data_IF_297684102520
#
_entry.id   IF_297684102520
#
_cell.length_a   1.000
_cell.length_b   1.000
_cell.length_c   1.000
_cell.angle_alpha   90.00
_cell.angle_beta   90.00
_cell.angle_gamma   90.00
#
_symmetry.space_group_name_H-M   'P 1'
#
loop_
_entity.id
_entity.type
_entity.pdbx_description
1 polymer ?
#
# COMPACT_ATOMS: atom_id res chain seq x y z
N UNK A 1 -17.69 7.49 -15.30
CA UNK A 1 -18.96 6.56 -14.67
C UNK A 1 -18.95 5.90 -16.67
N UNK A 2 -18.99 7.13 -17.52
CA UNK A 2 -19.36 6.73 -18.42
C UNK A 2 -17.94 6.45 -19.66
N UNK A 3 -17.15 7.13 -19.71
CA UNK A 3 -16.31 8.24 -20.01
C UNK A 3 -15.93 9.11 -21.19
N UNK A 4 -17.35 9.81 -20.84
CA UNK A 4 -18.20 10.96 -21.22
C UNK A 4 -17.96 11.64 -20.09
N UNK A 5 -18.52 13.29 -20.28
CA UNK A 5 -18.82 14.29 -19.42
C UNK A 5 -20.13 14.10 -19.16
N UNK A 6 -20.76 13.62 -18.85
CA UNK A 6 -22.34 13.70 -18.56
C UNK A 6 -22.85 14.05 -16.84
N UNK A 7 -24.14 14.37 -17.04
CA UNK A 7 -24.56 14.73 -15.50
C UNK A 7 -24.98 13.22 -14.41
N UNK A 8 -24.48 13.25 -13.40
CA UNK A 8 -24.33 12.22 -12.61
C UNK A 8 -25.80 11.82 -12.71
N UNK A 9 -27.33 12.32 -12.55
CA UNK A 9 -28.49 12.04 -12.81
C UNK A 9 -28.75 11.56 -14.31
N UNK A 10 -28.16 11.43 -14.66
CA UNK A 10 -28.69 10.88 -16.38
C UNK A 10 -27.68 9.92 -16.52
N UNK A 11 -27.11 9.17 -15.40
CA UNK A 11 -26.13 8.02 -15.85
C UNK A 11 -26.82 6.69 -14.73
N UNK A 12 -27.08 5.74 -15.98
CA UNK A 12 -27.68 4.72 -15.76
C UNK A 12 -27.11 4.04 -14.68
N UNK A 13 -26.32 4.47 -13.71
CA UNK A 13 -25.35 3.18 -12.70
C UNK A 13 -25.54 4.43 -11.08
N UNK A 14 -25.17 3.44 -10.04
CA UNK A 14 -24.88 4.33 -8.88
C UNK A 14 -23.59 4.70 -8.75
N UNK A 15 -23.58 6.61 -8.80
CA UNK A 15 -22.06 7.05 -8.59
C UNK A 15 -22.39 7.96 -7.67
N UNK A 16 -21.23 8.36 -6.97
CA UNK A 16 -21.07 9.31 -5.81
C UNK A 16 -19.94 9.74 -6.14
N UNK A 17 -20.20 11.52 -6.78
CA UNK A 17 -19.28 12.22 -6.58
C UNK A 17 -19.02 13.18 -5.64
N UNK A 18 -17.60 13.14 -5.45
CA UNK A 18 -17.53 14.12 -4.17
C UNK A 18 -16.27 15.05 -4.90
N UNK A 19 -17.27 16.32 -5.00
CA UNK A 19 -15.72 17.58 -5.43
C UNK A 19 -14.45 17.81 -4.34
N UNK A 20 -13.33 18.45 -5.50
CA UNK A 20 -12.55 18.98 -4.68
C UNK A 20 -13.26 19.81 -3.51
N UNK A 21 -13.58 20.73 -3.66
CA UNK A 21 -14.23 21.93 -2.86
C UNK A 21 -14.78 20.91 -1.32
N UNK A 22 -15.65 19.75 -1.56
CA UNK A 22 -16.11 19.29 -0.80
C UNK A 22 -15.51 18.11 0.12
N UNK A 23 -13.90 17.94 -0.27
CA UNK A 23 -12.76 17.24 0.32
C UNK A 23 -11.96 18.44 0.75
N UNK A 24 -12.18 19.42 0.56
CA UNK A 24 -11.72 20.65 1.37
C UNK A 24 -12.01 20.86 2.25
N UNK A 25 -13.55 21.37 2.44
CA UNK A 25 -14.40 21.80 3.51
C UNK A 25 -14.46 20.27 4.47
N UNK A 26 -14.80 19.51 4.36
CA UNK A 26 -14.87 18.41 5.39
C UNK A 26 -13.61 17.63 5.62
N UNK A 27 -11.91 18.25 5.35
CA UNK A 27 -10.85 17.93 5.41
C UNK A 27 -10.01 16.39 5.15
N UNK A 28 -10.84 15.56 4.10
CA UNK A 28 -10.91 14.82 3.69
C UNK A 28 -8.82 14.24 2.85
N UNK A 29 -8.64 13.98 3.35
CA UNK A 29 -7.04 13.78 3.01
C UNK A 29 -6.68 12.36 2.73
N UNK A 30 -7.18 11.37 2.67
CA UNK A 30 -7.39 9.95 2.79
C UNK A 30 -8.78 9.25 1.99
N UNK A 31 -8.58 7.95 1.35
CA UNK A 31 -9.95 7.47 1.06
C UNK A 31 -10.76 6.89 2.73
N UNK A 32 -10.00 6.58 3.37
CA UNK A 32 -10.75 5.77 4.65
C UNK A 32 -11.82 7.31 5.33
N UNK A 33 -11.30 8.72 5.25
CA UNK A 33 -11.93 9.93 5.47
C UNK A 33 -13.25 10.06 4.45
N UNK A 34 -13.29 9.58 3.44
CA UNK A 34 -14.39 9.70 2.34
C UNK A 34 -15.86 8.84 3.22
N UNK A 35 -15.78 8.02 4.34
CA UNK A 35 -17.06 7.45 4.39
C UNK A 35 -17.82 8.03 4.97
N UNK A 36 -16.92 9.51 5.68
CA UNK A 36 -18.00 10.73 5.93
C UNK A 36 -18.93 11.11 4.93
N UNK A 37 -18.57 11.39 4.09
CA UNK A 37 -19.40 12.30 2.57
C UNK A 37 -19.96 10.70 1.96
N UNK A 38 -19.95 9.99 2.05
CA UNK A 38 -19.91 8.54 0.99
C UNK A 38 -20.85 7.11 1.82
N UNK A 39 -21.96 6.87 1.37
CA UNK A 39 -22.50 5.97 1.87
C UNK A 39 -22.51 4.73 1.26
N UNK A 40 -22.50 3.66 1.54
CA UNK A 40 -22.46 2.61 1.23
C UNK A 40 -20.78 2.18 0.26
N UNK A 41 -20.25 2.22 0.80
CA UNK A 41 -18.93 2.13 0.94
C UNK A 41 -18.19 2.30 2.70
N UNK A 42 -17.51 1.36 2.88
CA UNK A 42 -16.72 0.79 4.23
C UNK A 42 -14.99 1.45 4.12
N UNK A 43 -14.32 1.67 4.62
CA UNK A 43 -13.33 1.96 4.48
C UNK A 43 -12.24 1.94 5.68
N UNK A 44 -11.60 1.01 5.72
CA UNK A 44 -10.70 0.78 7.25
C UNK A 44 -9.44 0.14 7.06
N UNK A 45 -8.27 1.43 7.67
CA UNK A 45 -7.05 1.33 7.55
C UNK A 45 -6.72 0.89 9.05
N UNK A 46 -5.80 -0.89 9.05
CA UNK A 46 -5.40 -1.16 10.64
C UNK A 46 -4.30 -0.74 10.54
N UNK A 47 -3.28 -0.83 9.41
CA UNK A 47 -1.87 0.02 9.77
C UNK A 47 -1.81 0.06 8.23
N UNK A 48 -0.38 0.99 7.99
CA UNK A 48 0.03 1.51 6.59
C UNK A 48 -0.31 0.08 5.40
N UNK A 49 0.21 -1.06 5.84
CA UNK A 49 -0.19 -1.90 4.80
C UNK A 49 -0.94 -2.71 4.59
N UNK A 50 -2.46 -2.54 5.84
CA UNK A 50 -3.81 -3.31 5.84
C UNK A 50 -4.54 -2.22 5.84
N UNK A 51 -4.74 -1.53 4.47
CA UNK A 51 -6.06 -0.91 4.47
C UNK A 51 -7.20 -1.78 3.62
N UNK A 52 -8.48 -1.58 4.13
CA UNK A 52 -9.40 -2.60 3.02
C UNK A 52 -10.31 -1.23 2.72
N UNK A 53 -11.35 -1.99 1.55
CA UNK A 53 -12.53 -1.47 1.33
C UNK A 53 -13.52 -1.96 1.06
N UNK A 54 -14.49 -1.80 1.07
CA UNK A 54 -15.75 -2.91 1.25
C UNK A 54 -16.89 -2.12 0.79
N UNK A 55 -17.65 -3.13 -0.85
CA UNK A 55 -19.03 -2.13 -1.23
C UNK A 55 -19.28 -3.35 -1.32
N UNK A 56 -20.77 -3.55 -1.37
CA UNK A 56 -21.79 -4.33 -1.49
C UNK A 56 -21.37 -5.61 -1.00
N UNK A 57 -20.64 -5.57 0.00
CA UNK A 57 -20.54 -6.64 0.91
C UNK A 57 -19.04 -7.62 0.42
N UNK A 58 -18.49 -6.99 -0.91
CA UNK A 58 -16.98 -7.55 -1.25
C UNK A 58 -15.81 -6.98 -0.84
N UNK A 59 -15.05 -7.01 -0.01
CA UNK A 59 -13.64 -6.82 0.46
C UNK A 59 -12.83 -6.67 -0.65
N UNK A 60 -11.93 -5.62 -0.79
CA UNK A 60 -10.73 -5.23 -1.28
C UNK A 60 -9.69 -5.72 -0.60
N UNK A 61 -9.15 -6.88 -1.03
CA UNK A 61 -8.01 -7.55 -0.08
C UNK A 61 -6.54 -6.81 -0.78
N UNK A 62 -5.54 -5.94 0.36
CA UNK A 62 -4.27 -5.70 -0.30
C UNK A 62 -2.89 -6.77 -0.49
N UNK A 63 -3.46 -7.83 -0.10
CA UNK A 63 -2.74 -9.14 0.06
C UNK A 63 -3.42 -9.95 -0.88
N UNK A 64 -4.55 -9.87 -1.73
CA UNK A 64 -5.82 -10.62 -2.44
C UNK A 64 -5.25 -11.02 -4.07
N UNK A 65 -3.83 -10.39 -4.70
CA UNK A 65 -3.38 -10.54 -6.15
C UNK A 65 -3.84 -9.66 -7.09
N UNK A 66 -3.74 -9.67 -8.28
CA UNK A 66 -4.55 -8.81 -9.12
C UNK A 66 -5.66 -8.89 -9.33
N UNK A 67 -6.63 -9.92 -9.32
CA UNK A 67 -7.86 -9.73 -9.57
C UNK A 67 -8.95 -9.17 -8.15
N UNK A 68 -8.58 -7.55 -8.25
CA UNK A 68 -9.69 -7.48 -7.06
C UNK A 68 -11.53 -6.69 -7.20
N UNK A 69 -12.22 -6.90 -6.39
CA UNK A 69 -13.58 -6.96 -6.70
C UNK A 69 -13.47 -5.63 -6.39
N UNK A 70 -12.63 -4.84 -6.23
CA UNK A 70 -12.79 -3.31 -6.38
C UNK A 70 -11.38 -2.50 -6.87
N UNK A 71 -11.53 -1.53 -8.30
CA UNK A 71 -10.16 -1.09 -8.48
C UNK A 71 -10.74 0.21 -8.74
N UNK A 72 -9.34 0.46 -8.11
CA UNK A 72 -9.18 1.79 -7.88
C UNK A 72 -8.29 2.67 -9.28
N UNK A 73 -8.41 3.83 -9.67
CA UNK A 73 -7.64 4.60 -10.83
C UNK A 73 -7.38 5.75 -10.29
N UNK A 74 -6.36 6.67 -10.98
CA UNK A 74 -5.97 7.97 -10.50
C UNK A 74 -5.44 8.50 -12.05
N UNK A 75 -6.24 9.23 -12.53
CA UNK A 75 -6.53 9.80 -14.08
C UNK A 75 -6.94 8.87 -15.25
N UNK A 76 -7.24 7.93 -14.64
CA UNK A 76 -7.84 6.94 -15.49
C UNK A 76 -7.18 5.83 -15.42
N UNK A 77 -5.36 6.07 -15.02
CA UNK A 77 -4.61 4.96 -14.58
C UNK A 77 -5.02 4.01 -13.75
N UNK A 78 -5.01 3.06 -13.73
CA UNK A 78 -5.85 1.62 -12.98
C UNK A 78 -4.56 1.56 -11.77
N UNK A 79 -4.77 1.71 -10.57
CA UNK A 79 -3.70 1.51 -9.37
C UNK A 79 -4.15 0.30 -8.69
N UNK A 80 -2.90 -0.61 -7.73
CA UNK A 80 -3.28 -1.16 -6.81
C UNK A 80 -4.27 -0.89 -5.86
N UNK A 81 -4.54 -1.63 -5.08
CA UNK A 81 -5.15 -1.58 -4.01
C UNK A 81 -4.78 -0.55 -3.01
N UNK A 82 -3.44 -0.95 -2.61
CA UNK A 82 -2.35 -0.19 -1.90
C UNK A 82 -2.08 1.10 -2.30
N UNK A 83 -1.93 1.20 -3.23
CA UNK A 83 -1.85 2.62 -4.20
C UNK A 83 -2.45 3.90 -4.09
N UNK A 84 -4.03 3.47 -3.95
CA UNK A 84 -5.18 3.95 -3.87
C UNK A 84 -5.26 5.10 -2.61
N UNK A 85 -5.09 4.20 -1.21
CA UNK A 85 -5.24 5.01 0.42
C UNK A 85 -4.56 5.70 0.54
N UNK A 86 -3.35 6.67 -0.25
CA UNK A 86 -2.31 7.46 0.07
C UNK A 86 -2.18 8.78 -0.92
N UNK A 87 -3.02 8.72 -1.75
CA UNK A 87 -3.11 10.08 -2.83
C UNK A 87 -3.44 10.67 -3.41
N UNK A 88 -4.41 11.19 -2.41
CA UNK A 88 -5.30 12.74 -2.31
C UNK A 88 -4.71 13.94 -1.89
N UNK A 89 -4.28 14.71 -2.67
CA UNK A 89 -3.84 15.95 -2.79
C UNK A 89 -3.76 16.29 -4.16
N UNK A 90 -4.31 18.06 -4.48
CA UNK A 90 -4.10 18.45 -5.53
C UNK A 90 -5.68 17.83 -5.94
N UNK A 91 -6.69 17.10 -5.65
CA UNK A 91 -7.87 16.48 -5.98
C UNK A 91 -8.98 17.81 -6.26
N UNK A 92 -9.19 17.22 -8.16
CA UNK A 92 -10.35 17.67 -8.62
C UNK A 92 -11.81 17.35 -7.74
N UNK A 93 -11.56 15.99 -8.03
CA UNK A 93 -12.82 15.08 -7.74
C UNK A 93 -12.80 13.90 -7.38
N UNK A 94 -13.54 13.26 -6.32
CA UNK A 94 -13.53 11.60 -6.69
C UNK A 94 -14.64 11.31 -6.66
N UNK A 95 -14.63 9.61 -7.61
CA UNK A 95 -16.03 9.36 -8.32
C UNK A 95 -15.76 7.97 -7.86
N UNK A 96 -17.33 7.26 -7.07
CA UNK A 96 -16.87 6.05 -6.64
C UNK A 96 -18.70 5.53 -7.44
N UNK A 97 -17.90 4.02 -7.84
CA UNK A 97 -19.14 3.67 -9.00
C UNK A 97 -19.19 2.33 -8.26
N UNK A 98 -20.86 1.90 -7.97
CA UNK A 98 -21.35 1.14 -7.56
C UNK A 98 -22.11 0.27 -8.14
N UNK A 99 -21.09 -1.08 -8.21
CA UNK A 99 -21.60 -2.29 -9.15
C UNK A 99 -20.51 -2.74 -10.08
N UNK A 100 -20.72 -3.74 -10.35
CA UNK A 100 -19.40 -4.71 -11.89
C UNK A 100 -19.04 -2.98 -13.24
N UNK A 101 -17.92 -3.05 -12.79
CA UNK A 101 -17.18 -2.31 -14.09
C UNK A 101 -16.29 -3.10 -14.87
N UNK A 102 -16.67 -3.11 -16.08
CA UNK A 102 -15.57 -4.01 -16.84
C UNK A 102 -15.97 -3.48 -18.14
N UNK A 103 -17.15 -3.37 -19.05
CA UNK A 103 -16.85 -2.99 -20.42
C UNK A 103 -15.87 -1.77 -20.92
N UNK A 104 -16.26 -0.64 -19.92
CA UNK A 104 -15.90 0.58 -20.34
C UNK A 104 -14.77 1.17 -19.11
N UNK A 105 -14.02 0.23 -18.42
CA UNK A 105 -13.28 0.48 -17.73
C UNK A 105 -11.79 -0.27 -17.79
N UNK A 106 -11.69 -0.96 -19.03
CA UNK A 106 -10.62 -1.96 -19.24
C UNK A 106 -10.47 -2.91 -18.27
N UNK A 107 -10.51 -2.62 -16.96
CA UNK A 107 -10.29 -3.41 -15.72
C UNK A 107 -11.64 -4.11 -15.32
N UNK A 108 -11.78 -5.45 -15.01
CA UNK A 108 -13.09 -6.05 -14.66
C UNK A 108 -12.94 -5.53 -13.42
N UNK A 109 -13.88 -5.62 -12.34
CA UNK A 109 -14.27 -5.28 -11.55
C UNK A 109 -15.97 -5.68 -10.80
N UNK A 110 -16.04 -6.53 -9.54
CA UNK A 110 -17.16 -6.86 -9.40
C UNK A 110 -18.35 -6.27 -8.41
N UNK A 111 -17.43 -5.37 -7.75
CA UNK A 111 -18.17 -4.32 -6.68
C UNK A 111 -18.40 -3.14 -7.10
N UNK A 112 -17.24 -2.31 -7.76
CA UNK A 112 -17.27 -1.08 -7.73
C UNK A 112 -15.80 -0.87 -8.66
N UNK A 113 -15.00 0.44 -8.57
CA UNK A 113 -14.53 1.24 -9.18
C UNK A 113 -14.15 2.49 -8.20
N UNK A 114 -13.38 3.14 -7.95
CA UNK A 114 -12.89 4.34 -7.36
C UNK A 114 -11.98 5.24 -7.82
N UNK A 115 -12.24 6.44 -8.38
CA UNK A 115 -11.69 7.07 -9.53
C UNK A 115 -10.93 8.15 -8.71
N UNK A 116 -9.98 8.68 -8.75
CA UNK A 116 -9.59 10.50 -8.26
C UNK A 116 -8.85 11.02 -9.46
N UNK A 117 -9.49 11.98 -10.05
CA UNK A 117 -9.25 13.00 -10.59
C UNK A 117 -8.50 14.23 -10.03
N UNK A 118 -7.31 14.36 -10.50
CA UNK A 118 -6.41 15.38 -10.13
C UNK A 118 -6.18 16.42 -10.63
N UNK A 119 -5.93 17.78 -10.14
CA UNK A 119 -6.45 19.13 -11.09
C UNK A 119 -5.27 19.08 -12.27
N UNK A 120 -5.54 19.58 -13.14
CA UNK A 120 -4.55 20.11 -14.67
C UNK A 120 -4.69 21.65 -14.74
N UNK A 121 -3.63 22.04 -15.26
CA UNK A 121 -3.38 23.74 -15.56
C UNK A 121 -4.96 23.83 -17.05
N UNK A 122 -5.87 24.96 -16.33
CA UNK A 122 -5.97 25.30 -17.96
C UNK A 122 -5.57 26.06 -18.45
N UNK A 123 -5.76 25.86 -19.93
CA UNK A 123 -4.88 26.41 -21.13
C UNK A 123 -5.87 27.41 -21.24
N UNK A 124 -5.08 28.97 -22.26
CA UNK A 124 -5.92 29.71 -22.50
C UNK A 124 -6.56 30.89 -21.24
N UNK A 125 -6.53 30.37 -19.84
CA UNK A 125 -7.15 31.13 -18.83
C UNK A 125 -6.61 32.35 -18.92
N UNK A 126 -5.53 32.55 -18.70
CA UNK A 126 -4.59 33.79 -18.10
C UNK A 126 -4.63 33.59 -16.92
N UNK A 127 -5.12 32.94 -15.76
CA UNK A 127 -5.49 33.28 -14.31
C UNK A 127 -4.46 31.89 -13.95
N UNK A 128 -4.25 32.94 -13.05
CA UNK A 128 -2.97 31.85 -11.74
C UNK A 128 -3.28 31.29 -10.82
N UNK A 129 -3.77 30.13 -10.60
CA UNK A 129 -4.28 29.33 -9.62
C UNK A 129 -3.48 28.82 -8.84
N UNK A 130 -3.19 28.82 -7.76
CA UNK A 130 -2.28 28.46 -6.92
C UNK A 130 -2.78 28.73 -5.35
N UNK A 131 -2.49 27.50 -4.82
CA UNK A 131 -2.48 27.58 -3.11
C UNK A 131 -1.61 26.88 -2.47
N UNK A 132 -1.57 27.26 -1.19
CA UNK A 132 -0.73 26.60 -0.27
C UNK A 132 -1.74 26.20 0.87
N UNK A 133 -1.55 25.18 1.42
CA UNK A 133 -2.60 24.73 2.54
C UNK A 133 -1.41 24.16 3.73
N UNK A 134 -1.62 24.18 4.93
CA UNK A 134 -0.89 23.96 6.39
C UNK A 134 -1.97 23.35 7.30
N UNK A 135 -1.35 22.60 7.66
CA UNK A 135 -2.47 21.81 8.67
C UNK A 135 -1.09 21.13 9.94
N UNK A 136 -1.51 21.41 11.19
CA UNK A 136 -0.64 20.89 12.31
C UNK A 136 -2.21 20.25 13.27
N UNK A 137 -1.32 19.34 13.56
CA UNK A 137 -2.58 18.24 14.88
C UNK A 137 -1.66 17.73 15.85
N UNK A 138 -2.76 17.29 16.57
CA UNK A 138 -2.07 16.12 17.74
C UNK A 138 -1.04 15.12 17.15
N UNK A 139 -0.01 14.16 17.81
CA UNK A 139 0.43 13.44 16.98
C UNK A 139 1.72 13.80 16.47
N UNK A 140 2.30 14.95 16.24
CA UNK A 140 3.47 15.66 16.05
C UNK A 140 2.49 15.25 14.35
N UNK A 141 1.35 15.61 13.95
CA UNK A 141 1.11 15.60 12.80
C UNK A 141 1.42 17.08 11.88
N UNK A 142 2.22 16.84 10.94
CA UNK A 142 2.50 18.20 10.09
C UNK A 142 2.22 18.05 8.85
N UNK A 143 1.33 18.75 8.08
CA UNK A 143 0.92 18.63 6.41
C UNK A 143 1.22 19.99 5.92
N UNK A 144 2.15 20.11 4.44
CA UNK A 144 1.89 20.99 4.08
C UNK A 144 1.95 20.68 2.67
N UNK A 145 0.66 21.02 1.76
CA UNK A 145 0.08 20.87 0.53
C UNK A 145 0.40 22.44 -0.45
N UNK A 146 1.22 21.95 -1.33
CA UNK A 146 1.12 23.58 -2.69
C UNK A 146 1.03 23.47 -3.49
N UNK A 147 0.24 24.02 -4.46
CA UNK A 147 0.32 23.47 -6.25
C UNK A 147 0.01 24.96 -6.47
N UNK A 148 0.40 25.30 -8.46
CA UNK A 148 0.35 26.72 -8.90
C UNK A 148 0.44 25.79 -10.38
N UNK A 149 -0.54 27.08 -10.83
CA UNK A 149 0.04 26.63 -12.46
C UNK A 149 0.61 27.66 -12.90
N UNK A 150 1.70 27.28 -13.61
CA UNK A 150 2.22 28.07 -15.03
C UNK A 150 1.84 28.73 -16.22
N UNK A 151 1.33 29.18 -16.79
CA UNK A 151 0.92 29.74 -18.14
C UNK A 151 2.17 29.70 -18.95
N UNK A 152 2.82 28.70 -19.68
CA UNK A 152 3.76 29.20 -21.09
C UNK A 152 3.80 29.55 -22.19
N UNK A 153 2.40 29.82 -22.65
CA UNK A 153 1.70 29.90 -23.78
C UNK A 153 0.28 30.13 -23.99
N UNK A 154 -0.92 30.99 -24.54
CA UNK A 154 -2.20 30.63 -25.00
C UNK A 154 -2.33 29.18 -25.43
N UNK A 155 -1.39 28.20 -25.74
CA UNK A 155 -2.14 26.74 -25.82
C UNK A 155 -1.22 25.95 -25.07
N UNK A 156 -0.45 26.71 -24.26
CA UNK A 156 0.85 25.67 -22.76
C UNK A 156 0.72 26.05 -21.64
N UNK A 157 -0.15 25.13 -21.08
CA UNK A 157 0.31 25.27 -19.20
C UNK A 157 0.78 24.83 -18.65
N UNK A 158 1.63 24.56 -17.36
CA UNK A 158 1.79 23.61 -16.57
C UNK A 158 1.46 23.54 -15.04
N UNK A 159 1.33 22.35 -14.66
CA UNK A 159 0.79 22.52 -13.38
C UNK A 159 1.66 21.96 -12.13
N UNK A 160 2.51 22.48 -11.59
CA UNK A 160 3.17 21.68 -10.00
C UNK A 160 2.22 21.40 -8.97
N UNK A 161 2.59 20.35 -8.47
CA UNK A 161 1.65 20.20 -7.24
C UNK A 161 2.57 19.16 -6.45
N UNK A 162 2.69 19.63 -4.91
CA UNK A 162 3.52 18.74 -3.95
C UNK A 162 3.19 18.83 -2.57
N UNK A 163 2.97 17.41 -1.87
CA UNK A 163 2.06 17.37 -0.68
C UNK A 163 3.42 16.49 0.39
N UNK A 164 3.76 17.41 1.71
CA UNK A 164 4.77 16.75 2.29
C UNK A 164 3.82 16.45 3.61
N UNK A 165 3.30 15.15 4.15
CA UNK A 165 2.63 14.76 5.38
C UNK A 165 3.42 14.07 6.67
N UNK A 166 3.81 14.27 7.88
CA UNK A 166 4.22 13.89 8.80
C UNK A 166 3.56 13.16 9.87
N UNK A 167 3.89 12.60 10.56
CA UNK A 167 2.77 12.38 11.80
C UNK A 167 3.57 11.05 12.53
N UNK A 168 3.28 11.35 13.82
CA UNK A 168 4.02 9.91 14.76
C UNK A 168 2.79 9.01 15.23
N UNK A 169 1.41 9.27 14.36
CA UNK A 169 0.56 8.41 14.06
C UNK A 169 -0.31 8.27 15.72
N UNK A 170 -0.28 7.10 16.43
CA UNK A 170 -0.89 6.96 17.62
C UNK A 170 0.33 7.22 18.76
N UNK A 171 1.33 7.44 18.35
CA UNK A 171 1.89 7.85 19.52
C UNK A 171 2.58 6.22 20.16
N UNK A 172 2.90 5.63 19.85
CA UNK A 172 3.41 4.02 19.86
C UNK A 172 4.90 4.09 19.81
N UNK A 173 4.87 3.75 21.10
CA UNK A 173 6.36 3.31 21.46
C UNK A 173 6.96 2.13 21.29
N UNK A 174 7.68 1.41 20.62
CA UNK A 174 8.45 -0.14 20.61
C UNK A 174 9.46 0.24 22.57
N UNK A 175 8.94 -0.43 23.28
CA UNK A 175 9.04 -0.21 24.38
C UNK A 175 11.46 -0.62 24.30
N UNK A 176 11.28 -2.03 23.52
CA UNK A 176 12.93 -2.63 23.36
C UNK A 176 13.43 -1.58 22.92
N UNK A 177 12.92 -1.28 21.21
CA UNK A 177 13.82 -0.44 20.34
C UNK A 177 14.20 0.81 20.85
N UNK A 178 12.71 1.28 21.19
CA UNK A 178 12.88 3.15 22.21
C UNK A 178 12.41 3.80 20.29
N UNK A 179 11.69 3.54 19.50
CA UNK A 179 11.34 3.70 18.90
C UNK A 179 10.26 4.08 18.66
N UNK A 180 9.81 5.39 18.21
CA UNK A 180 8.45 5.76 18.20
C UNK A 180 7.99 5.19 17.44
N UNK A 181 6.02 4.95 16.53
CA UNK A 181 5.24 5.04 15.53
C UNK A 181 6.01 6.34 14.84
N UNK A 182 5.87 6.12 13.51
CA UNK A 182 6.30 7.32 12.43
C UNK A 182 5.81 7.02 11.01
N UNK A 183 4.90 8.24 10.44
CA UNK A 183 4.55 8.22 9.21
C UNK A 183 4.45 9.17 8.62
N UNK A 184 5.80 8.94 7.24
CA UNK A 184 6.27 9.90 6.25
C UNK A 184 5.67 9.75 5.12
N UNK A 185 5.09 11.11 4.32
CA UNK A 185 4.63 10.41 2.73
C UNK A 185 4.63 12.07 1.95
N UNK A 186 5.66 12.09 1.18
CA UNK A 186 6.22 12.93 0.25
C UNK A 186 5.70 12.97 -1.40
N UNK A 187 5.20 13.54 -1.96
CA UNK A 187 5.01 13.29 -2.99
C UNK A 187 4.59 14.83 -4.35
N UNK A 188 5.29 14.18 -5.18
CA UNK A 188 5.58 15.51 -6.10
C UNK A 188 4.62 15.38 -7.42
N UNK A 189 3.70 16.38 -8.12
CA UNK A 189 3.20 16.11 -9.49
C UNK A 189 3.51 16.98 -10.05
N UNK A 190 3.54 16.68 -11.38
CA UNK A 190 3.78 18.14 -12.98
C UNK A 190 2.63 17.32 -13.76
N UNK A 191 2.01 18.14 -14.29
CA UNK A 191 0.71 18.34 -14.86
C UNK A 191 0.97 19.03 -16.00
N UNK A 192 1.26 18.71 -17.37
CA UNK A 192 1.21 19.47 -18.58
C UNK A 192 0.27 19.59 -19.30
N UNK A 193 -0.74 20.55 -19.96
CA UNK A 193 -1.73 20.75 -20.75
C UNK A 193 -1.15 21.42 -22.25
N UNK A 194 -1.59 21.00 -23.27
CA UNK A 194 -1.17 21.30 -24.59
C UNK A 194 -2.61 21.71 -25.22
N UNK A 195 -3.36 23.00 -25.88
CA UNK A 195 -4.49 22.49 -26.79
C UNK A 195 -3.63 23.62 -27.79
N UNK A 196 -3.34 23.18 -28.99
CA UNK A 196 -2.54 23.46 -30.12
C UNK A 196 -3.62 24.26 -31.14
N UNK A 197 -5.10 23.40 -30.86
CA UNK A 197 -6.53 23.71 -31.63
C UNK A 197 -7.23 23.61 -30.35
N UNK A 198 -8.83 24.18 -30.95
CA UNK A 198 -10.08 23.84 -30.50
C UNK A 198 -10.27 22.26 -30.39
N UNK A 199 -9.70 21.18 -31.26
CA UNK A 199 -10.09 20.18 -31.53
C UNK A 199 -9.13 18.94 -31.15
N UNK A 200 -8.35 19.83 -30.82
CA UNK A 200 -6.82 18.51 -29.79
C UNK A 200 -6.14 19.14 -28.38
N UNK A 201 -6.85 18.19 -27.23
CA UNK A 201 -6.12 18.38 -26.44
C UNK A 201 -5.21 17.58 -25.76
N UNK A 202 -3.46 17.71 -25.47
CA UNK A 202 -2.96 16.49 -24.86
C UNK A 202 -2.56 17.31 -23.34
N UNK A 203 -2.61 16.14 -22.88
CA UNK A 203 -2.13 16.07 -21.51
C UNK A 203 -1.14 15.18 -20.97
N UNK A 204 -0.39 15.21 -20.03
CA UNK A 204 0.89 14.64 -19.67
C UNK A 204 0.66 14.43 -18.20
N UNK A 205 1.27 13.78 -17.48
CA UNK A 205 0.80 13.63 -15.92
C UNK A 205 2.33 12.73 -15.41
N UNK A 206 3.07 13.39 -14.82
CA UNK A 206 4.13 12.63 -14.16
C UNK A 206 3.91 12.90 -12.57
N UNK A 207 3.60 11.67 -12.07
CA UNK A 207 3.98 11.66 -10.59
C UNK A 207 4.70 10.89 -9.61
N UNK A 208 5.61 11.77 -8.98
CA UNK A 208 6.22 10.33 -7.82
C UNK A 208 5.61 10.72 -6.13
N UNK A 209 5.54 9.01 -6.04
CA UNK A 209 5.60 9.55 -4.18
C UNK A 209 6.50 8.21 -3.50
N UNK A 210 6.90 8.56 -2.16
CA UNK A 210 7.43 8.41 -1.12
C UNK A 210 6.35 7.94 0.47
N UNK A 211 6.75 6.57 0.75
CA UNK A 211 6.24 6.49 1.62
C UNK A 211 7.12 6.00 2.82
N UNK A 212 7.24 6.26 3.94
CA UNK A 212 8.15 6.06 4.98
C UNK A 212 7.12 5.85 6.25
N UNK A 213 6.92 4.49 7.14
CA UNK A 213 6.18 4.40 7.91
C UNK A 213 7.03 3.46 8.94
N UNK A 214 6.79 3.76 10.38
CA UNK A 214 7.11 2.62 11.34
C UNK A 214 5.88 2.54 11.86
N UNK A 215 5.71 1.37 12.46
CA UNK A 215 4.57 1.00 12.87
C UNK A 215 3.82 0.46 13.82
N UNK A 216 5.03 0.20 14.75
CA UNK A 216 4.82 -0.74 15.79
C UNK A 216 3.66 -1.04 16.65
N UNK A 217 3.04 -2.08 16.25
CA UNK A 217 1.73 -2.52 16.91
C UNK A 217 1.70 -2.99 18.40
N UNK A 218 0.18 -1.79 19.14
CA UNK A 218 0.10 -2.03 20.58
C UNK A 218 0.40 -3.42 21.08
N UNK A 219 0.88 -3.86 22.10
CA UNK A 219 0.21 -5.26 22.96
C UNK A 219 -1.15 -5.51 22.83
N UNK A 220 -1.76 -6.33 22.43
CA UNK A 220 -3.12 -6.72 22.23
C UNK A 220 -3.44 -6.98 23.84
N UNK A 221 -4.86 -6.46 24.36
CA UNK A 221 -5.14 -7.02 25.75
C UNK A 221 -5.43 -8.62 25.75
N UNK A 222 -5.55 -9.17 26.89
CA UNK A 222 -5.15 -10.30 26.85
C UNK A 222 -6.48 -11.85 26.44
N UNK A 223 -6.83 -11.31 25.25
CA UNK A 223 -7.70 -12.49 24.68
C UNK A 223 -7.06 -12.90 23.09
N UNK A 224 -6.15 -13.79 23.96
CA UNK A 224 -5.75 -14.77 22.73
C UNK A 224 -4.33 -14.34 22.19
N UNK A 225 -3.92 -13.44 22.62
CA UNK A 225 -2.03 -13.15 22.50
C UNK A 225 -1.35 -13.65 23.16
N UNK A 226 0.05 -14.36 23.03
CA UNK A 226 0.47 -14.97 24.15
C UNK A 226 1.24 -13.83 24.46
N UNK A 227 1.40 -13.98 26.35
CA UNK A 227 2.30 -12.96 27.09
C UNK A 227 3.82 -12.99 26.42
N UNK A 228 4.49 -11.62 26.59
CA UNK A 228 6.20 -12.28 25.88
C UNK A 228 6.41 -13.47 26.59
N UNK A 229 6.41 -13.31 28.27
CA UNK A 229 6.58 -14.24 28.64
C UNK A 229 6.13 -16.03 28.29
N UNK A 230 4.98 -16.21 27.83
CA UNK A 230 4.62 -17.44 27.25
C UNK A 230 5.26 -17.95 26.02
N UNK A 231 5.49 -16.47 25.40
CA UNK A 231 5.88 -16.98 23.90
C UNK A 231 7.81 -17.52 24.25
N UNK A 232 8.29 -16.88 25.07
CA UNK A 232 9.68 -17.24 25.37
C UNK A 232 9.99 -18.69 25.87
N UNK A 233 9.16 -18.51 27.03
CA UNK A 233 9.24 -19.89 27.65
C UNK A 233 8.52 -20.93 26.82
N UNK A 234 7.97 -20.87 25.74
CA UNK A 234 7.27 -21.87 24.60
C UNK A 234 8.66 -21.94 24.08
N UNK A 235 8.99 -21.47 23.26
CA UNK A 235 10.38 -21.22 22.52
C UNK A 235 11.58 -21.88 23.09
N UNK A 236 11.99 -21.83 24.14
CA UNK A 236 13.33 -22.33 25.50
C UNK A 236 12.41 -23.74 25.52
N UNK A 237 10.98 -23.98 25.74
CA UNK A 237 10.96 -25.76 26.43
C UNK A 237 11.05 -26.16 24.68
N UNK A 238 11.07 -25.79 23.86
CA UNK A 238 11.15 -26.51 22.13
C UNK A 238 12.54 -26.54 21.96
N UNK A 239 13.35 -26.07 22.46
CA UNK A 239 14.70 -25.85 22.53
C UNK A 239 15.45 -26.92 23.51
N UNK A 240 14.60 -26.91 24.28
CA UNK A 240 15.06 -28.10 25.85
C UNK A 240 14.60 -29.30 25.31
N UNK A 241 13.82 -29.57 24.61
CA UNK A 241 13.56 -30.62 24.36
C UNK A 241 14.11 -31.26 23.14
N UNK A 242 14.75 -29.98 22.36
CA UNK A 242 15.72 -30.11 21.08
C UNK A 242 17.10 -30.86 21.51
N UNK A 243 17.69 -30.21 22.75
CA UNK A 243 19.08 -30.57 23.42
C UNK A 243 18.91 -32.07 24.10
N UNK A 244 17.60 -32.45 24.59
CA UNK A 244 17.47 -33.79 25.42
C UNK A 244 17.58 -34.56 24.11
N UNK A 245 16.59 -34.35 22.62
CA UNK A 245 17.15 -35.67 21.32
C UNK A 245 18.72 -35.30 20.98
N UNK A 246 19.78 -34.49 21.60
CA UNK A 246 20.43 -34.20 21.23
C UNK A 246 20.91 -33.56 19.69
N UNK A 247 19.40 -33.11 19.09
CA UNK A 247 19.22 -32.28 17.51
C UNK A 247 19.53 -30.43 18.20
N UNK A 248 19.92 -30.48 19.47
CA UNK A 248 20.88 -29.08 19.54
C UNK A 248 21.22 -29.25 20.66
N UNK A 249 22.62 -28.25 20.69
CA UNK A 249 23.88 -28.48 21.93
C UNK A 249 23.37 -27.89 22.89
N UNK A 250 24.17 -28.74 24.16
CA UNK A 250 24.08 -29.04 25.39
C UNK A 250 24.08 -26.81 25.72
N UNK A 251 23.33 -26.55 26.88
CA UNK A 251 22.59 -25.16 27.16
C UNK A 251 22.19 -24.30 25.93
N UNK A 252 21.68 -24.52 25.07
CA UNK A 252 21.05 -23.44 23.56
C UNK A 252 19.84 -22.73 24.45
N UNK A 253 19.01 -24.00 25.39
CA UNK A 253 17.67 -23.42 26.30
C UNK A 253 18.01 -22.10 26.91
N UNK A 254 19.13 -22.34 27.64
CA UNK A 254 19.77 -21.08 28.60
C UNK A 254 20.23 -20.01 27.74
N UNK A 255 20.99 -20.41 26.61
CA UNK A 255 21.21 -19.48 26.01
C UNK A 255 20.23 -18.29 25.19
N UNK A 256 18.96 -19.35 24.70
CA UNK A 256 17.98 -18.25 24.44
C UNK A 256 17.19 -17.83 25.11
N UNK A 257 16.99 -18.42 26.55
CA UNK A 257 16.72 -17.78 27.64
C UNK A 257 17.11 -16.01 27.65
N UNK A 258 18.36 -16.33 28.15
CA UNK A 258 19.31 -15.10 28.40
C UNK A 258 19.28 -13.98 27.45
N UNK A 259 19.47 -14.50 26.09
CA UNK A 259 18.74 -13.26 24.92
C UNK A 259 17.61 -12.85 25.21
N UNK A 260 17.10 -13.44 25.41
CA UNK A 260 15.39 -13.23 25.89
C UNK A 260 15.24 -12.51 27.06
N UNK A 261 16.14 -12.05 27.81
CA UNK A 261 15.58 -11.87 29.17
C UNK A 261 15.50 -10.38 29.28
N UNK A 262 14.55 -10.29 29.62
CA UNK A 262 13.87 -8.64 30.35
C UNK A 262 15.26 -7.97 30.59
N UNK A 263 15.66 -7.05 29.49
CA UNK A 263 16.59 -5.96 29.26
C UNK A 263 16.03 -4.61 29.91
N UNK A 264 14.45 -4.61 29.95
CA UNK A 264 13.69 -3.48 29.75
C UNK A 264 13.43 -2.96 31.13
N UNK A 265 13.54 -1.86 31.66
CA UNK A 265 13.63 -1.39 33.00
C UNK A 265 12.15 -0.89 33.28
N UNK A 266 11.42 -0.86 32.38
CA UNK A 266 10.34 -0.61 31.99
C UNK A 266 8.78 -1.18 31.91
N UNK A 267 9.29 -2.55 32.41
CA UNK A 267 7.69 -3.55 31.88
C UNK A 267 7.83 -3.70 33.39
N UNK A 268 5.88 -3.44 33.72
CA UNK A 268 5.41 -3.44 35.02
C UNK A 268 5.50 -4.42 35.25
N UNK A 269 5.58 -4.47 37.22
CA UNK A 269 5.67 -5.83 37.59
C UNK A 269 4.22 -6.74 37.64
N UNK A 270 3.28 -6.62 36.20
CA UNK A 270 1.96 -7.26 35.90
C UNK A 270 2.00 -7.33 34.21
N UNK A 271 2.90 -7.51 33.94
CA UNK A 271 3.05 -7.04 32.18
C UNK A 271 2.95 -5.90 31.73
N UNK A 272 2.53 -6.00 30.13
CA UNK A 272 1.60 -5.48 29.70
C UNK A 272 0.25 -5.26 28.99
N UNK A 273 -0.10 -4.25 29.28
CA UNK A 273 -1.39 -4.30 29.17
C UNK A 273 -1.91 -3.57 27.79
N UNK A 274 -2.67 -3.50 26.86
CA UNK A 274 -3.37 -3.24 25.99
C UNK A 274 -3.95 -1.31 26.06
N UNK A 275 -4.09 -1.05 26.86
CA UNK A 275 -3.70 0.19 27.96
C UNK A 275 -2.82 0.74 28.09
N UNK A 276 -1.27 0.47 28.15
CA UNK A 276 -0.46 1.09 28.40
C UNK A 276 0.32 1.87 27.16
N UNK A 277 -0.82 1.30 25.86
CA UNK A 277 -0.23 2.49 24.59
C UNK A 277 1.30 2.01 24.14
N UNK A 278 1.65 0.63 23.92
CA UNK A 278 2.98 0.56 24.37
C UNK A 278 2.91 -0.66 22.88
N UNK A 279 4.48 -0.78 22.67
CA UNK A 279 4.55 -2.05 21.59
C UNK A 279 6.14 -2.65 22.43
N UNK A 280 5.73 -3.81 21.95
CA UNK A 280 6.91 -4.87 22.57
C UNK A 280 7.43 -5.82 21.10
N UNK A 281 8.27 -4.95 19.89
CA UNK A 281 9.14 -5.87 18.67
C UNK A 281 10.06 -5.87 19.07
N UNK A 282 10.70 -7.23 18.37
CA UNK A 282 12.02 -7.15 18.50
C UNK A 282 12.51 -6.27 16.98
N UNK A 283 11.95 -6.21 16.19
CA UNK A 283 12.46 -4.77 15.14
C UNK A 283 11.00 -4.54 15.11
N UNK A 284 11.32 -3.05 14.59
CA UNK A 284 10.16 -2.23 14.65
C UNK A 284 9.40 -2.55 13.00
N UNK A 285 8.02 -2.79 13.16
CA UNK A 285 7.51 -2.94 11.79
C UNK A 285 7.43 -1.89 10.68
N UNK A 286 8.04 -1.59 9.58
CA UNK A 286 7.93 -0.64 8.47
C UNK A 286 7.71 -1.14 7.71
N UNK A 287 7.07 -0.22 6.64
CA UNK A 287 6.83 0.02 5.09
C UNK A 287 7.12 0.97 4.41
N UNK A 288 7.95 1.09 3.55
CA UNK A 288 8.90 1.93 2.72
C UNK A 288 7.99 1.61 1.62
N UNK A 289 7.38 2.45 0.38
CA UNK A 289 6.65 2.42 -0.86
C UNK A 289 7.34 4.00 -1.27
N UNK A 290 8.02 3.25 -2.52
CA UNK A 290 7.77 4.16 -3.95
C UNK A 290 6.60 4.05 -5.07
N UNK A 291 6.48 4.77 -4.77
CA UNK A 291 5.43 5.37 -7.20
C UNK A 291 5.49 5.77 -7.94
N UNK A 292 5.68 5.76 -8.89
CA UNK A 292 6.11 6.71 -10.21
C UNK A 292 4.97 5.80 -11.31
N UNK A 293 4.21 7.36 -11.61
CA UNK A 293 3.24 7.47 -12.28
C UNK A 293 3.05 8.48 -13.60
N UNK A 294 3.33 7.65 -14.94
CA UNK A 294 3.29 8.27 -15.94
C UNK A 294 1.73 8.13 -16.85
N UNK A 295 1.11 9.27 -16.98
CA UNK A 295 0.52 9.42 -17.74
C UNK A 295 -0.08 10.51 -19.47
N UNK A 296 -0.08 9.57 -20.17
CA UNK A 296 -0.47 10.79 -21.75
C UNK A 296 -2.03 10.40 -21.98
N UNK A 297 -2.59 11.20 -22.03
CA UNK A 297 -3.90 11.65 -22.46
C UNK A 297 -4.01 12.30 -23.66
N UNK A 298 -4.40 11.68 -24.74
CA UNK A 298 -5.20 12.65 -25.69
C UNK A 298 -6.59 12.49 -26.29
N UNK A 299 -7.33 13.70 -26.39
CA UNK A 299 -8.32 13.42 -27.09
C UNK A 299 -8.47 14.78 -28.24
N UNK A 300 -9.03 13.89 -29.33
CA UNK A 300 -8.97 14.58 -30.91
C UNK A 300 -10.83 14.89 -30.69
N UNK A 301 -11.33 15.93 -31.17
CA UNK A 301 -12.33 16.41 -31.96
C UNK A 301 -12.36 15.79 -33.53
N UNK A 302 -13.25 15.16 -33.87
CA UNK A 302 -13.40 14.92 -35.12
C UNK A 302 -14.94 15.62 -36.16
N UNK A 303 -15.54 16.59 -35.14
CA UNK A 303 -16.98 16.57 -35.32
C UNK A 303 -17.89 15.79 -35.39
N UNK A 304 -18.20 14.59 -36.06
CA UNK A 304 -19.33 13.98 -35.99
C UNK A 304 -18.45 12.78 -34.79
N UNK A 305 -17.45 12.73 -34.17
CA UNK A 305 -16.93 11.46 -33.96
C UNK A 305 -15.35 12.18 -32.78
N UNK A 306 -15.62 11.33 -31.55
CA UNK A 306 -13.78 12.18 -30.59
C UNK A 306 -13.43 10.63 -30.40
N UNK A 307 -12.61 11.15 -30.71
CA UNK A 307 -10.93 10.32 -30.31
C UNK A 307 -10.53 10.34 -29.05
N UNK A 308 -10.11 9.04 -28.37
CA UNK A 308 -9.42 9.24 -27.27
C UNK A 308 -8.42 8.32 -27.06
N UNK A 309 -7.00 8.64 -26.99
CA UNK A 309 -5.75 7.68 -26.39
C UNK A 309 -5.55 8.14 -25.15
N UNK A 310 -4.82 7.26 -24.34
CA UNK A 310 -4.68 6.66 -23.38
C UNK A 310 -3.26 6.09 -23.35
N UNK A 311 -2.45 6.75 -22.72
CA UNK A 311 -1.55 5.38 -22.02
C UNK A 311 -0.65 5.96 -20.81
N UNK A 312 -0.49 4.87 -19.73
CA UNK A 312 -0.01 4.72 -18.96
C UNK A 312 1.20 3.94 -18.85
N UNK A 313 1.89 4.26 -17.68
CA UNK A 313 2.99 3.45 -16.86
C UNK A 313 3.05 3.62 -15.44
N UNK A 314 3.25 2.51 -14.61
CA UNK A 314 3.15 2.84 -13.41
C UNK A 314 3.81 2.23 -13.02
N UNK A 315 4.92 2.40 -11.78
CA UNK A 315 5.79 1.07 -11.60
C UNK A 315 5.68 1.76 -9.51
N UNK A 316 5.98 0.32 -8.96
CA UNK A 316 5.62 0.68 -7.02
C UNK A 316 6.80 -0.51 -6.75
N UNK A 317 7.68 -0.27 -6.09
CA UNK A 317 8.28 -0.60 -5.10
C UNK A 317 8.14 -0.17 -3.72
N UNK A 318 7.47 -1.40 -3.04
CA UNK A 318 7.10 -1.61 -1.43
C UNK A 318 8.23 -2.60 -0.82
N UNK A 319 8.39 -2.18 0.19
CA UNK A 319 9.53 -3.15 1.21
C UNK A 319 8.79 -3.21 2.58
N UNK A 320 8.28 -3.69 3.18
CA UNK A 320 7.76 -4.45 4.37
C UNK A 320 8.86 -4.98 5.46
N UNK A 321 8.85 -4.59 6.41
CA UNK A 321 9.22 -5.32 7.58
C UNK A 321 8.51 -6.01 8.20
N UNK A 322 7.94 -7.11 8.63
CA UNK A 322 7.04 -7.83 9.19
C UNK A 322 7.62 -8.40 10.97
N UNK A 323 6.93 -8.02 11.56
CA UNK A 323 7.23 -9.02 12.95
C UNK A 323 6.16 -9.42 13.26
N UNK A 324 5.98 -10.68 13.53
CA UNK A 324 4.81 -11.51 13.66
C UNK A 324 4.21 -11.52 14.73
N UNK A 325 5.06 -12.26 15.12
CA UNK A 325 5.16 -12.43 17.00
C UNK A 325 4.62 -11.86 18.14
N UNK A 326 4.43 -10.34 17.42
CA UNK A 326 4.36 -9.34 18.21
C UNK A 326 5.01 -9.72 19.96
N UNK A 327 5.79 -9.73 20.57
CA UNK A 327 6.05 -10.65 21.60
C UNK A 327 7.48 -9.73 22.00
N UNK A 328 8.18 -9.00 21.25
CA UNK A 328 9.35 -8.44 21.16
C UNK A 328 11.02 -9.42 21.51
N UNK A 329 9.88 -10.94 21.24
CA UNK A 329 11.44 -12.36 21.88
C UNK A 329 11.90 -12.10 20.54
N UNK A 330 13.39 -12.70 20.85
CA UNK A 330 14.19 -13.39 20.06
C UNK A 330 14.42 -14.67 19.51
N UNK A 331 13.03 -14.51 18.21
CA UNK A 331 12.81 -15.59 18.01
C UNK A 331 12.97 -16.56 16.59
N UNK A 332 12.95 -17.81 16.32
CA UNK A 332 13.43 -18.11 15.16
C UNK A 332 12.08 -18.01 14.16
N UNK A 333 12.01 -17.41 13.10
CA UNK A 333 11.86 -17.07 11.74
C UNK A 333 10.97 -16.07 11.53
N UNK A 334 11.51 -14.87 12.22
CA UNK A 334 10.98 -13.60 12.74
C UNK A 334 11.46 -12.51 13.01
N UNK A 335 12.05 -11.24 12.50
CA UNK A 335 10.75 -10.47 11.74
C UNK A 335 11.19 -10.92 10.07
N UNK A 336 10.41 -10.96 9.37
CA UNK A 336 10.37 -11.25 7.69
C UNK A 336 10.39 -9.91 6.92
N UNK A 337 10.80 -9.71 6.00
CA UNK A 337 10.86 -8.76 4.62
C UNK A 337 10.92 -8.93 3.70
N UNK A 338 9.38 -8.41 2.95
CA UNK A 338 9.08 -8.32 1.79
C UNK A 338 9.03 -7.15 1.19
N UNK A 339 9.57 -7.88 -0.21
CA UNK A 339 9.57 -6.77 -1.43
C UNK A 339 8.52 -6.98 -2.07
N UNK A 340 8.27 -6.00 -2.69
CA UNK A 340 7.06 -6.20 -4.16
C UNK A 340 7.35 -5.24 -4.79
N UNK A 341 8.00 -5.65 -6.34
CA UNK A 341 7.93 -4.53 -7.51
C UNK A 341 6.48 -4.72 -8.24
N UNK A 342 5.71 -3.96 -8.74
CA UNK A 342 4.87 -4.15 -9.49
C UNK A 342 5.25 -3.34 -10.70
N UNK A 343 5.01 -3.27 -11.86
CA UNK A 343 4.49 -2.68 -12.77
C UNK A 343 3.38 -3.10 -13.62
N UNK A 344 2.74 -1.52 -13.95
CA UNK A 344 1.64 -1.66 -15.02
C UNK A 344 1.76 -0.56 -15.95
N UNK A 345 1.82 -1.48 -17.25
CA UNK A 345 1.53 -0.60 -18.47
C UNK A 345 0.08 -0.58 -18.82
N UNK A 346 -0.68 0.59 -19.53
CA UNK A 346 -1.93 0.47 -20.13
C UNK A 346 -2.20 1.30 -21.70
N UNK A 347 -2.72 0.58 -22.76
CA UNK A 347 -2.76 1.43 -23.26
C UNK A 347 -4.53 1.25 -24.09
N UNK A 348 -5.03 2.31 -24.21
CA UNK A 348 -6.37 2.16 -24.77
C UNK A 348 -6.81 3.27 -25.69
N UNK A 349 -7.31 3.00 -26.46
CA UNK A 349 -7.66 4.00 -27.68
C UNK A 349 -9.81 3.97 -27.59
N UNK A 350 -10.93 4.84 -27.68
CA UNK A 350 -11.81 5.06 -27.82
C UNK A 350 -12.02 5.78 -29.05
N UNK A 351 -13.09 5.66 -29.78
CA UNK A 351 -13.74 6.54 -30.53
C UNK A 351 -15.40 5.93 -30.34
N UNK A 352 -15.89 7.58 -30.36
CA UNK A 352 -17.57 7.63 -29.56
C UNK A 352 -18.00 8.62 -30.76
N UNK A 353 -19.23 8.50 -30.86
CA UNK A 353 -19.88 9.67 -31.98
C UNK A 353 -20.38 10.42 -31.17
N UNK A 354 -20.49 11.78 -31.40
CA UNK A 354 -21.00 13.10 -30.85
C UNK A 354 -22.51 13.06 -31.56
N UNK A 355 -23.28 13.84 -31.44
CA UNK A 355 -25.19 14.91 -31.57
C UNK A 355 -25.26 13.85 -32.80
N UNK A 356 -25.69 12.29 -32.06
CA UNK A 356 -27.05 11.45 -32.42
C UNK A 356 -27.85 11.13 -31.75
N UNK A 357 -29.50 12.05 -32.28
CA UNK A 357 -30.57 11.49 -31.70
C UNK A 357 -30.78 9.62 -31.69
N UNK A 358 -30.41 9.65 -32.44
CA UNK A 358 -30.48 8.23 -33.10
C UNK A 358 -29.90 7.13 -32.66
N UNK A 359 -28.41 6.64 -32.36
CA UNK A 359 -27.45 5.76 -32.13
C UNK A 359 -26.57 6.83 -31.60
N UNK A 360 -26.56 6.52 -29.81
CA UNK A 360 -25.18 6.70 -29.08
C UNK A 360 -24.26 5.06 -29.13
N UNK A 361 -22.98 5.71 -29.45
CA UNK A 361 -21.71 4.14 -29.29
C UNK A 361 -20.90 4.18 -29.09
N UNK A 362 -19.84 3.85 -28.43
CA UNK A 362 -18.23 4.32 -28.00
C UNK A 362 -18.11 2.79 -28.69
N UNK A 363 -17.02 2.86 -29.48
CA UNK A 363 -16.01 1.46 -29.63
C UNK A 363 -14.40 1.62 -29.26
N UNK A 364 -13.76 1.04 -28.64
CA UNK A 364 -12.62 0.47 -27.85
C UNK A 364 -11.42 -0.69 -27.69
N UNK A 365 -10.47 -0.27 -27.44
CA UNK A 365 -9.92 -1.32 -27.28
C UNK A 365 -8.76 -0.89 -25.83
N UNK A 366 -8.54 -2.16 -25.42
CA UNK A 366 -7.74 -1.57 -24.09
C UNK A 366 -6.94 -2.92 -24.06
N UNK A 367 -5.51 -2.48 -23.53
CA UNK A 367 -4.39 -3.48 -23.48
C UNK A 367 -3.58 -3.43 -21.87
N UNK A 368 -3.50 -3.95 -21.31
CA UNK A 368 -3.09 -4.10 -19.70
C UNK A 368 -1.85 -5.00 -20.22
N UNK A 369 -0.35 -4.53 -19.71
CA UNK A 369 0.29 -5.61 -19.29
C UNK A 369 0.98 -5.16 -17.88
N UNK A 370 0.66 -6.46 -16.70
CA UNK A 370 0.90 -6.15 -15.41
C UNK A 370 1.46 -6.93 -15.15
N UNK A 371 3.04 -6.81 -14.43
CA UNK A 371 4.24 -7.62 -14.00
C UNK A 371 4.45 -7.55 -12.41
N UNK A 372 3.87 -8.47 -11.58
CA UNK A 372 4.39 -8.23 -10.10
C UNK A 372 5.24 -9.42 -9.83
N UNK A 373 5.99 -8.82 -8.91
CA UNK A 373 7.36 -9.80 -8.09
C UNK A 373 7.71 -9.27 -6.81
N UNK A 374 7.11 -10.37 -6.20
CA UNK A 374 7.28 -10.14 -4.81
C UNK A 374 8.45 -11.56 -4.67
N UNK A 375 9.68 -10.78 -3.50
CA UNK A 375 9.96 -11.76 -2.84
C UNK A 375 10.19 -11.75 -1.26
N UNK A 376 10.51 -12.50 -0.25
CA UNK A 376 9.97 -12.94 0.79
C UNK A 376 11.76 -12.69 1.23
N UNK A 377 12.00 -12.59 2.00
CA UNK A 377 13.76 -12.51 2.64
C UNK A 377 13.59 -13.55 4.17
N UNK A 378 13.96 -14.88 3.69
CA UNK A 378 13.44 -16.08 4.61
C UNK A 378 15.01 -15.91 5.65
N UNK A 379 16.20 -15.48 4.93
CA UNK A 379 17.20 -15.24 5.24
C UNK A 379 17.19 -14.87 6.83
N UNK A 380 16.82 -13.76 7.31
CA UNK A 380 16.20 -13.52 8.20
C UNK A 380 15.77 -14.28 9.27
N UNK A 381 14.93 -15.36 8.47
CA UNK A 381 14.07 -16.26 9.69
C UNK A 381 15.20 -17.14 10.82
N UNK A 382 16.47 -17.09 9.97
CA UNK A 382 17.77 -18.00 10.67
C UNK A 382 18.22 -17.05 11.65
N UNK A 383 17.90 -16.34 12.33
CA UNK A 383 18.94 -15.05 12.64
C UNK A 383 19.73 -15.87 14.09
N UNK A 384 18.49 -17.27 14.48
CA UNK A 384 19.37 -18.13 15.34
C UNK A 384 21.18 -18.53 14.82
N UNK A 385 21.10 -18.85 13.53
CA UNK A 385 22.47 -19.16 13.12
C UNK A 385 23.35 -18.14 13.07
N UNK A 386 22.84 -16.71 13.27
CA UNK A 386 23.89 -16.06 13.41
C UNK A 386 24.09 -15.35 15.22
N UNK A 387 23.11 -15.83 15.85
CA UNK A 387 23.76 -15.78 17.39
C UNK A 387 23.62 -17.30 18.01
N UNK A 388 23.60 -18.16 17.00
CA UNK A 388 24.11 -19.73 17.61
C UNK A 388 24.32 -20.27 16.59
N UNK A 389 25.52 -20.58 16.04
CA UNK A 389 25.39 -21.40 14.62
C UNK A 389 26.16 -22.69 14.89
N UNK A 390 26.11 -23.12 15.97
CA UNK A 390 26.63 -24.03 16.44
C UNK A 390 25.06 -25.08 16.63
N UNK A 391 23.86 -24.41 17.08
CA UNK A 391 22.56 -25.37 17.00
C UNK A 391 22.36 -26.19 15.50
N UNK A 392 22.62 -25.41 14.91
CA UNK A 392 22.68 -25.60 13.31
C UNK A 392 23.44 -26.93 12.92
N UNK A 393 25.00 -26.68 13.04
CA UNK A 393 25.64 -27.58 12.42
C UNK A 393 25.46 -29.08 12.91
N UNK A 394 25.07 -29.67 14.17
CA UNK A 394 25.40 -30.67 14.91
C UNK A 394 24.03 -31.40 14.40
N UNK A 395 22.81 -30.68 14.72
CA UNK A 395 21.62 -31.56 13.99
C UNK A 395 21.30 -31.99 12.67
N UNK A 396 21.96 -31.52 11.81
CA UNK A 396 21.56 -32.05 10.18
C UNK A 396 22.67 -32.74 9.76
N UNK A 397 23.83 -32.58 10.42
CA UNK A 397 24.86 -33.36 9.92
C UNK A 397 25.56 -32.36 8.72
N UNK A 398 25.02 -31.54 8.14
CA UNK A 398 25.66 -30.44 7.03
C UNK A 398 26.01 -29.36 6.88
N UNK A 399 26.75 -29.10 6.11
CA UNK A 399 27.73 -27.30 6.31
C UNK A 399 26.34 -26.62 5.76
N UNK A 400 25.35 -26.54 5.78
CA UNK A 400 24.88 -25.60 4.72
C UNK A 400 24.87 -24.29 4.79
N UNK A 401 25.44 -23.46 4.00
CA UNK A 401 25.68 -21.91 3.43
C UNK A 401 25.00 -21.11 3.50
N UNK A 402 23.67 -21.49 3.02
CA UNK A 402 21.98 -20.34 2.24
C UNK A 402 21.05 -21.70 2.85
N UNK A 403 19.56 -20.92 3.14
CA UNK A 403 18.77 -21.01 3.14
C UNK A 403 17.94 -22.53 2.21
N UNK A 404 18.62 -21.63 0.57
CA UNK A 404 18.15 -22.74 -0.34
C UNK A 404 18.98 -24.08 -0.66
N UNK A 405 20.21 -24.14 0.17
CA UNK A 405 20.80 -25.50 0.13
C UNK A 405 20.24 -26.13 1.30
N UNK A 406 20.07 -25.82 2.29
CA UNK A 406 18.74 -26.53 3.41
C UNK A 406 18.16 -27.13 2.87
N UNK A 407 17.05 -25.80 2.50
CA UNK A 407 15.43 -26.24 1.14
C UNK A 407 15.44 -27.50 0.40
N UNK A 408 16.67 -27.91 -0.34
CA UNK A 408 17.19 -28.77 -1.45
C UNK A 408 17.21 -29.93 -0.58
N UNK A 409 18.13 -29.43 0.01
CA UNK A 409 18.64 -31.25 0.99
C UNK A 409 16.74 -31.95 1.68
N UNK A 410 16.02 -30.87 2.23
CA UNK A 410 14.87 -31.22 3.11
C UNK A 410 14.40 -31.94 1.51
N UNK A 411 13.86 -31.21 0.62
CA UNK A 411 13.25 -31.55 -0.53
C UNK A 411 13.59 -32.87 -1.17
N UNK A 412 15.01 -33.12 -0.55
CA UNK A 412 16.22 -34.64 -1.13
C UNK A 412 15.58 -35.82 -0.85
N UNK A 413 15.50 -35.29 0.93
CA UNK A 413 15.61 -36.67 1.76
C UNK A 413 14.14 -36.45 2.63
N UNK A 414 12.88 -36.38 2.03
CA UNK A 414 11.75 -36.74 2.04
C UNK A 414 10.98 -37.60 3.65
N UNK A 415 11.23 -37.20 4.76
CA UNK A 415 11.05 -37.82 6.20
C UNK A 415 12.03 -37.78 6.90
N UNK A 416 13.52 -37.14 6.65
CA UNK A 416 14.01 -36.65 7.99
C UNK A 416 13.92 -35.92 8.84
N UNK A 417 14.35 -35.63 9.73
CA UNK A 417 14.36 -34.65 11.01
C UNK A 417 14.25 -33.04 10.29
N UNK A 418 15.09 -33.26 9.33
CA UNK A 418 15.15 -31.80 8.64
C UNK A 418 14.19 -31.90 8.05
N UNK A 419 13.48 -32.39 6.74
CA UNK A 419 12.15 -32.32 6.03
C UNK A 419 11.11 -31.77 7.04
N UNK A 420 10.65 -32.25 8.56
CA UNK A 420 10.09 -31.93 8.91
C UNK A 420 10.44 -30.70 9.64
N UNK A 421 11.28 -30.09 9.99
CA UNK A 421 11.12 -28.77 10.67
C UNK A 421 11.62 -27.94 9.69
N UNK A 422 11.90 -28.27 8.28
CA UNK A 422 11.86 -27.33 7.36
C UNK A 422 10.73 -27.38 6.46
N UNK A 423 9.62 -28.32 6.44
CA UNK A 423 8.50 -28.15 5.46
C UNK A 423 7.60 -27.16 5.79
N UNK A 424 7.56 -26.74 7.25
CA UNK A 424 7.17 -25.18 7.18
C UNK A 424 7.52 -24.04 6.55
N UNK A 425 8.49 -24.01 5.93
CA UNK A 425 9.54 -22.44 6.10
C UNK A 425 9.65 -23.36 4.05
N UNK A 426 9.75 -24.13 4.01
CA UNK A 426 10.01 -24.05 2.25
C UNK A 426 8.88 -24.90 1.44
#
# INVERSE_FOLDING_TARGET
>A
ATKKEENVQDIAQTVNAVSGSTLDDYQIRDLSELAQVVSGVEFTKIDPRRATIIMRGQKLDPDGGNDQPIQGYIDEVPLRAQDVFSQMYDTERVEILKGSQGTLQGVVSTAGAIQIYTRSAQVGSGEKNGYVKTMWADNMTSMVEAASDLHLSDTLSLRVAGLRNTSDGNEIRNIRTHVNESHNFDSGRISLSWQPSDELSVRFKYQNSETDSIYPQPVAGSNGTPSYEQVVNGYVAEIALYESLGFAPAGSAAQLAYLNRPTYGDIPAGGLKASDGVALHFQNPRQNNSAEIHNLMIDYDMGSHALALRFSDSQNDAMGLIDRDYAGAYVYGYPQEVRTNTGIETFEMRISNQDSDKLEYTIGFFSRNSQTFTTADLDRSFSITEVAPQLYKPAVGFDYKTPNQACNAARAAPGSMAAKSWVLTC
#
